data_IF_836855123249
#
_entry.id   IF_836855123249
#
_cell.length_a   1.000
_cell.length_b   1.000
_cell.length_c   1.000
_cell.angle_alpha   90.00
_cell.angle_beta   90.00
_cell.angle_gamma   90.00
#
_symmetry.space_group_name_H-M   'P 1'
#
loop_
_entity.id
_entity.type
_entity.pdbx_description
1 polymer ?
#
# COMPACT_ATOMS: atom_id res chain seq x y z
N UNK A 1 -29.51 -9.40 30.71
CA UNK A 1 -29.38 -7.73 30.53
C UNK A 1 -28.71 -6.61 30.58
N UNK A 2 -28.23 -6.83 32.13
CA UNK A 2 -26.99 -6.39 32.40
C UNK A 2 -25.68 -6.64 31.67
N UNK A 3 -25.22 -7.88 31.39
CA UNK A 3 -24.42 -7.57 30.57
C UNK A 3 -24.11 -7.35 29.04
N UNK A 4 -25.66 -7.42 28.50
CA UNK A 4 -26.01 -6.17 27.10
C UNK A 4 -25.58 -4.61 27.36
N UNK A 5 -25.93 -4.46 28.80
CA UNK A 5 -25.45 -3.33 28.44
C UNK A 5 -24.44 -2.37 28.94
N UNK A 6 -23.46 -3.61 29.43
CA UNK A 6 -21.73 -3.10 29.82
C UNK A 6 -21.05 -3.16 28.41
N UNK A 7 -21.47 -3.88 27.55
CA UNK A 7 -21.08 -3.88 26.19
C UNK A 7 -21.31 -2.84 25.22
N UNK A 8 -22.39 -2.73 25.53
CA UNK A 8 -23.02 -1.35 24.80
C UNK A 8 -22.33 0.16 25.27
N UNK A 9 -22.19 -0.12 26.91
CA UNK A 9 -21.34 1.56 27.28
C UNK A 9 -19.74 1.35 26.63
N UNK A 10 -19.00 -0.04 26.93
CA UNK A 10 -18.06 -0.25 26.52
C UNK A 10 -17.92 0.34 24.97
N UNK A 11 -18.75 -0.38 23.66
CA UNK A 11 -18.74 0.01 22.79
C UNK A 11 -18.82 1.95 22.33
N UNK A 12 -19.64 2.33 22.83
CA UNK A 12 -20.18 4.02 22.93
C UNK A 12 -18.48 4.36 23.36
N UNK A 13 -18.06 4.28 24.68
CA UNK A 13 -16.75 5.09 24.65
C UNK A 13 -15.81 4.79 23.90
N UNK A 14 -15.50 3.66 23.49
CA UNK A 14 -14.75 3.35 22.19
C UNK A 14 -14.72 3.96 21.30
N UNK A 15 -16.07 4.33 20.78
CA UNK A 15 -16.59 4.85 19.62
C UNK A 15 -16.55 6.57 20.01
N UNK A 16 -17.09 6.94 21.34
CA UNK A 16 -16.64 8.04 21.39
C UNK A 16 -15.20 8.97 21.60
N UNK A 17 -14.29 8.56 22.11
CA UNK A 17 -12.95 8.31 21.79
C UNK A 17 -12.34 8.28 20.32
N UNK A 18 -12.93 7.28 19.71
CA UNK A 18 -12.60 7.26 18.02
C UNK A 18 -13.13 8.58 17.16
N UNK A 19 -14.37 8.93 17.62
CA UNK A 19 -14.88 10.44 17.14
C UNK A 19 -13.84 11.80 17.61
N UNK A 20 -13.55 11.15 18.60
CA UNK A 20 -12.49 13.06 18.97
C UNK A 20 -11.10 13.01 18.52
N UNK A 21 -10.73 11.44 18.42
CA UNK A 21 -9.35 11.56 17.74
C UNK A 21 -10.06 12.06 16.16
N UNK A 22 -10.67 11.76 15.79
CA UNK A 22 -11.17 11.97 14.06
C UNK A 22 -11.05 13.73 14.03
N UNK A 23 -12.01 14.03 15.17
CA UNK A 23 -12.21 15.83 14.82
C UNK A 23 -10.74 16.32 15.14
N UNK A 24 -9.37 16.01 16.29
CA UNK A 24 -8.83 16.23 15.95
C UNK A 24 -7.56 16.27 15.03
N UNK A 25 -7.74 14.78 14.64
CA UNK A 25 -6.62 14.36 13.00
C UNK A 25 -7.68 15.55 11.98
N UNK A 26 -8.30 15.79 11.60
CA UNK A 26 -9.39 16.65 10.58
C UNK A 26 -8.73 17.87 10.70
N UNK A 27 -8.83 18.74 12.07
CA UNK A 27 -8.21 19.87 11.83
C UNK A 27 -6.61 19.76 11.51
N UNK A 28 -5.93 19.01 12.07
CA UNK A 28 -4.97 19.57 11.27
C UNK A 28 -4.33 18.63 10.00
N UNK A 29 -5.37 17.72 9.49
CA UNK A 29 -5.30 17.66 7.96
C UNK A 29 -5.82 19.05 7.26
N UNK A 30 -6.56 19.35 7.63
CA UNK A 30 -7.43 20.98 6.85
C UNK A 30 -6.66 21.86 6.95
N UNK A 31 -5.20 21.94 8.05
CA UNK A 31 -4.21 23.02 7.92
C UNK A 31 -3.24 22.86 7.03
N UNK A 32 -3.01 21.26 6.67
CA UNK A 32 -2.25 21.33 5.33
C UNK A 32 -1.14 19.81 6.13
N UNK A 33 -0.98 19.52 7.02
CA UNK A 33 -0.41 18.54 7.86
C UNK A 33 -0.12 17.14 7.41
N UNK A 34 1.03 16.41 6.50
CA UNK A 34 0.25 15.84 5.69
C UNK A 34 0.32 14.35 6.29
N UNK A 35 0.94 14.39 7.43
CA UNK A 35 0.84 13.27 8.71
C UNK A 35 -0.53 13.02 8.88
N UNK A 36 -1.25 13.88 9.49
CA UNK A 36 -3.14 14.38 9.95
C UNK A 36 -3.55 13.99 8.11
N UNK A 37 -3.17 14.41 7.08
CA UNK A 37 -4.17 13.98 5.98
C UNK A 37 -3.76 12.49 5.57
N UNK A 38 -2.39 11.45 5.85
CA UNK A 38 -2.12 10.66 5.74
C UNK A 38 -3.15 9.62 7.02
N UNK A 39 -3.26 9.78 8.32
CA UNK A 39 -3.93 9.22 9.07
C UNK A 39 -5.88 9.62 9.14
N UNK A 40 -5.92 10.54 8.34
CA UNK A 40 -7.52 10.97 8.28
C UNK A 40 -8.13 10.06 7.06
N UNK A 41 -6.95 9.49 5.99
CA UNK A 41 -7.38 8.66 4.91
C UNK A 41 -6.99 7.44 5.37
N UNK A 42 -6.55 7.11 6.33
CA UNK A 42 -7.06 5.45 7.23
C UNK A 42 -7.72 5.70 7.99
N UNK A 43 -7.96 6.65 8.51
CA UNK A 43 -9.52 6.21 9.10
C UNK A 43 -10.88 6.48 8.59
N UNK A 44 -10.85 7.26 7.44
CA UNK A 44 -11.94 6.70 6.55
C UNK A 44 -11.89 5.76 5.67
N UNK A 45 -10.69 4.55 5.80
CA UNK A 45 -10.85 3.86 4.54
C UNK A 45 -11.05 2.51 5.75
N UNK A 46 -11.11 2.76 7.02
CA UNK A 46 -10.86 1.49 7.98
C UNK A 46 -12.15 1.90 8.70
N UNK A 47 -13.30 2.86 8.50
CA UNK A 47 -14.38 3.24 9.75
C UNK A 47 -13.79 3.98 10.88
N UNK A 48 -12.81 4.37 11.13
CA UNK A 48 -12.29 4.32 12.84
C UNK A 48 -12.67 6.09 13.37
N UNK A 49 -13.52 6.16 13.74
CA UNK A 49 -14.07 7.42 14.40
C UNK A 49 -14.92 8.12 13.95
N UNK A 50 -15.27 7.38 12.56
CA UNK A 50 -16.02 7.98 11.04
C UNK A 50 -16.92 7.04 10.41
N UNK A 51 -17.49 7.01 9.64
CA UNK A 51 -18.19 6.32 8.88
C UNK A 51 -16.90 5.72 7.40
N UNK A 52 -16.62 4.41 6.70
CA UNK A 52 -15.82 3.93 6.45
C UNK A 52 -16.77 4.64 5.02
N UNK A 53 -15.34 5.44 4.62
CA UNK A 53 -15.63 5.92 2.98
C UNK A 53 -13.79 6.14 2.24
N UNK A 54 -14.31 5.05 1.05
CA UNK A 54 -13.35 4.93 0.53
C UNK A 54 -12.96 6.23 -0.35
N UNK A 55 -14.13 6.48 -0.69
CA UNK A 55 -13.66 8.19 -1.70
C UNK A 55 -13.24 9.27 -0.65
N UNK A 56 -13.27 9.78 0.39
CA UNK A 56 -12.62 10.35 1.03
C UNK A 56 -11.27 10.20 1.41
N UNK A 57 -11.18 8.93 1.49
CA UNK A 57 -9.69 8.46 2.32
C UNK A 57 -8.91 8.39 1.51
N UNK A 58 -9.12 8.51 -0.20
CA UNK A 58 -8.73 8.60 -1.67
C UNK A 58 -8.53 10.33 -1.57
N UNK A 59 -9.00 10.87 -1.30
CA UNK A 59 -8.82 12.81 -1.45
C UNK A 59 -8.08 12.76 -0.32
N UNK A 60 -7.66 12.49 1.04
CA UNK A 60 -6.76 12.66 1.81
C UNK A 60 -5.91 12.29 1.46
N UNK A 61 -5.56 10.66 1.28
CA UNK A 61 -4.21 10.31 0.65
C UNK A 61 -3.61 10.80 -0.36
N UNK A 62 -4.76 11.93 -1.20
CA UNK A 62 -4.36 12.08 -2.43
C UNK A 62 -3.04 13.30 -2.07
N UNK A 63 -4.01 14.20 -1.13
CA UNK A 63 -3.22 15.58 -0.57
C UNK A 63 -2.11 15.00 0.44
N UNK A 64 -1.54 14.15 0.81
CA UNK A 64 -0.79 13.84 1.40
C UNK A 64 0.67 13.29 0.85
N UNK A 65 0.15 12.63 -0.26
CA UNK A 65 0.65 12.09 -1.24
C UNK A 65 1.22 13.30 -1.88
N UNK A 66 0.91 14.04 -1.95
CA UNK A 66 1.22 15.32 -3.37
C UNK A 66 2.39 15.95 -2.30
N UNK A 67 2.08 15.96 -0.69
CA UNK A 67 3.41 16.44 -0.25
C UNK A 67 4.53 15.54 0.09
N UNK A 68 4.44 14.55 -0.88
CA UNK A 68 5.52 13.48 -0.20
C UNK A 68 5.47 12.12 0.80
N UNK A 69 4.57 12.66 1.17
CA UNK A 69 4.10 11.19 2.07
C UNK A 69 4.02 9.89 1.50
N UNK A 70 4.82 8.89 1.95
CA UNK A 70 5.12 7.70 1.03
C UNK A 70 4.19 6.60 1.37
N UNK A 71 3.63 6.85 2.84
CA UNK A 71 2.66 6.06 2.82
C UNK A 71 1.39 5.75 2.26
N UNK A 72 1.05 7.62 1.81
CA UNK A 72 -0.23 7.88 1.38
C UNK A 72 0.09 7.52 -0.28
N UNK A 73 1.46 7.47 -0.51
CA UNK A 73 1.50 7.19 -2.22
C UNK A 73 1.31 5.89 -2.58
N UNK A 74 1.74 5.41 -1.46
CA UNK A 74 1.53 3.68 -1.62
C UNK A 74 -0.17 3.37 -1.31
N UNK A 75 -0.52 4.03 -0.18
CA UNK A 75 -2.07 3.39 -0.33
C UNK A 75 -2.71 3.97 -1.63
N UNK A 76 -2.55 4.82 -2.05
CA UNK A 76 -3.27 5.86 -2.65
C UNK A 76 -2.95 4.88 -3.92
N UNK A 77 -1.80 4.39 -4.12
CA UNK A 77 -1.38 3.26 -5.31
C UNK A 77 -2.16 2.44 -5.76
N UNK A 78 -2.77 1.42 -4.35
CA UNK A 78 -3.83 0.00 -3.54
C UNK A 78 -4.82 0.53 -4.20
N UNK A 79 -5.68 1.90 -3.99
CA UNK A 79 -6.84 2.49 -4.14
C UNK A 79 -7.28 2.42 -5.77
N UNK A 80 -6.33 3.16 -6.31
CA UNK A 80 -6.63 2.99 -8.01
C UNK A 80 -6.35 1.85 -7.99
N UNK A 81 -5.36 0.71 -8.10
CA UNK A 81 -5.16 -0.77 -9.04
C UNK A 81 -6.22 -1.49 -8.65
N UNK A 82 -7.21 -1.16 -7.39
CA UNK A 82 -8.34 -2.11 -7.34
C UNK A 82 -9.51 -1.03 -7.42
N UNK A 83 -9.76 -0.29 -7.99
CA UNK A 83 -11.35 0.60 -8.18
C UNK A 83 -11.94 0.78 -6.83
N UNK A 84 -11.17 1.11 -5.56
CA UNK A 84 -11.65 1.12 -4.15
C UNK A 84 -11.72 3.03 -3.84
N UNK A 85 -12.96 3.18 -4.01
CA UNK A 85 -13.19 4.60 -3.92
C UNK A 85 -13.06 5.84 -5.11
N UNK A 86 -12.41 4.97 -5.87
CA UNK A 86 -11.65 5.46 -7.30
C UNK A 86 -12.29 4.73 -8.56
N UNK A 87 -12.68 5.45 -9.78
CA UNK A 87 -12.39 4.41 -10.67
C UNK A 87 -10.79 3.75 -10.76
N UNK A 88 -11.19 1.99 -11.02
CA UNK A 88 -9.89 1.32 -11.27
C UNK A 88 -9.14 2.58 -12.31
N UNK A 89 -8.06 2.54 -12.25
CA UNK A 89 -6.77 3.21 -13.15
C UNK A 89 -5.11 2.55 -12.81
N UNK A 90 -4.68 1.85 -13.53
CA UNK A 90 -3.53 1.24 -13.51
C UNK A 90 -2.58 2.43 -13.46
N UNK A 91 -2.84 2.99 -14.48
CA UNK A 91 -1.41 3.97 -14.70
C UNK A 91 -1.43 4.82 -13.85
N UNK A 92 -2.21 5.37 -12.98
CA UNK A 92 -2.22 6.19 -11.86
C UNK A 92 -2.26 5.63 -10.69
N UNK A 93 -2.21 3.93 -10.80
CA UNK A 93 -2.06 3.29 -9.91
C UNK A 93 -0.40 3.13 -10.01
N UNK A 94 0.56 2.50 -10.77
CA UNK A 94 2.14 2.26 -11.35
C UNK A 94 2.51 4.29 -10.71
N UNK A 95 1.63 5.03 -11.33
CA UNK A 95 2.51 6.92 -11.03
C UNK A 95 2.83 6.48 -9.44
N UNK A 96 1.89 6.25 -8.92
CA UNK A 96 1.86 6.65 -7.10
C UNK A 96 3.03 5.26 -6.50
N UNK A 97 2.81 4.18 -7.06
CA UNK A 97 3.96 3.35 -6.33
C UNK A 97 5.33 3.69 -7.08
N UNK A 98 5.54 4.28 -8.20
CA UNK A 98 6.60 4.46 -8.71
C UNK A 98 6.74 5.58 -7.14
N UNK A 99 6.62 7.07 -7.04
CA UNK A 99 7.23 7.41 -6.32
C UNK A 99 7.12 6.80 -4.90
N UNK A 100 6.31 6.26 -4.21
CA UNK A 100 6.86 5.47 -2.97
C UNK A 100 7.56 4.56 -3.07
N UNK A 101 8.15 3.94 -4.42
CA UNK A 101 9.00 2.97 -4.18
C UNK A 101 10.74 3.47 -4.51
N UNK A 102 10.67 4.37 -5.52
CA UNK A 102 11.56 5.42 -5.51
C UNK A 102 12.44 6.16 -4.18
N UNK A 103 11.28 6.25 -3.77
CA UNK A 103 11.61 7.00 -1.70
C UNK A 103 12.23 5.59 -1.11
N UNK A 104 11.99 4.50 -1.45
CA UNK A 104 12.50 3.01 -0.75
C UNK A 104 11.48 2.12 0.13
N UNK A 105 10.06 2.88 -0.21
CA UNK A 105 9.00 1.61 0.05
C UNK A 105 8.85 0.34 -0.30
N UNK A 106 9.23 -0.76 0.42
CA UNK A 106 9.20 -2.04 -0.35
C UNK A 106 7.84 -2.72 -0.48
N UNK A 107 7.08 -2.23 0.18
CA UNK A 107 5.82 -2.79 -0.64
C UNK A 107 5.03 -1.95 -1.60
N UNK A 108 5.64 -0.75 -1.74
CA UNK A 108 5.21 -0.35 -3.42
C UNK A 108 6.10 -0.70 -4.73
N UNK A 109 8.09 -1.15 -3.76
CA UNK A 109 8.91 -1.96 -4.52
C UNK A 109 8.18 -3.26 -5.26
N UNK A 110 7.62 -4.06 -4.44
CA UNK A 110 6.68 -4.91 -4.51
C UNK A 110 5.65 -4.67 -5.85
N UNK A 111 4.66 -3.78 -5.43
CA UNK A 111 3.43 -3.51 -5.93
C UNK A 111 3.59 -3.39 -7.53
N UNK A 112 4.27 -2.33 -7.50
CA UNK A 112 5.49 -2.11 -8.67
C UNK A 112 5.72 -3.30 -9.43
N UNK A 113 6.38 -3.91 -9.19
CA UNK A 113 7.13 -5.37 -9.27
C UNK A 113 5.43 -6.25 -10.19
N UNK A 114 4.73 -6.18 -9.45
CA UNK A 114 3.35 -7.16 -9.76
C UNK A 114 3.05 -6.39 -10.95
N UNK A 115 2.40 -5.22 -11.17
CA UNK A 115 1.99 -4.44 -12.00
C UNK A 115 2.71 -4.48 -13.17
N UNK A 116 4.21 -4.70 -13.50
CA UNK A 116 5.51 -4.33 -15.12
C UNK A 116 5.09 -6.33 -15.00
N UNK A 117 4.93 -7.26 -13.87
CA UNK A 117 4.55 -8.96 -14.39
C UNK A 117 3.28 -9.53 -15.20
N UNK A 118 2.43 -8.63 -14.79
CA UNK A 118 0.94 -8.89 -14.89
C UNK A 118 0.60 -7.85 -16.09
N UNK A 119 1.53 -6.78 -16.77
CA UNK A 119 1.12 -6.30 -17.44
C UNK A 119 -0.39 -5.18 -17.42
N UNK A 120 -0.38 -4.95 -16.37
CA UNK A 120 -1.52 -4.23 -15.93
C UNK A 120 -1.31 -2.57 -16.41
N UNK A 121 -2.34 -2.25 -17.00
CA UNK A 121 -2.15 -0.17 -17.20
C UNK A 121 -0.60 -0.16 -18.63
N UNK A 122 0.18 -1.25 -18.92
CA UNK A 122 1.21 -1.25 -19.87
C UNK A 122 1.36 -2.96 -20.34
N UNK A 123 2.32 -2.49 -20.79
CA UNK A 123 2.75 -3.63 -21.67
C UNK A 123 3.79 -4.48 -20.47
N UNK A 124 3.46 -5.97 -20.44
CA UNK A 124 4.20 -6.50 -19.74
C UNK A 124 5.28 -6.78 -19.85
N UNK A 125 6.47 -6.43 -18.87
CA UNK A 125 7.49 -6.17 -18.23
C UNK A 125 8.57 -6.65 -17.29
N UNK A 126 8.74 -7.92 -17.78
CA UNK A 126 9.84 -8.40 -17.00
C UNK A 126 11.04 -8.40 -16.62
N UNK A 127 11.62 -7.12 -17.07
CA UNK A 127 12.68 -6.55 -16.78
C UNK A 127 13.19 -5.65 -15.85
N UNK A 128 11.71 -4.68 -15.61
CA UNK A 128 11.22 -3.72 -14.83
C UNK A 128 10.91 -4.84 -13.36
N UNK A 129 9.70 -5.79 -13.97
CA UNK A 129 9.41 -6.35 -12.87
C UNK A 129 10.80 -6.99 -11.90
N UNK A 130 11.19 -7.53 -13.01
CA UNK A 130 12.90 -7.99 -11.80
C UNK A 130 13.93 -7.11 -10.97
N UNK A 131 13.38 -5.79 -11.98
CA UNK A 131 14.40 -4.53 -10.56
C UNK A 131 13.84 -4.36 -9.52
N UNK A 132 12.45 -4.24 -9.34
CA UNK A 132 12.01 -3.91 -8.64
C UNK A 132 11.42 -4.80 -7.51
N UNK A 133 11.20 -6.07 -7.96
CA UNK A 133 11.08 -7.33 -6.93
C UNK A 133 12.46 -7.56 -6.00
N UNK A 134 13.96 -7.03 -6.82
CA UNK A 134 15.19 -7.46 -6.59
C UNK A 134 15.48 -6.41 -5.31
N UNK A 135 15.10 -5.18 -5.75
CA UNK A 135 14.79 -4.09 -4.66
C UNK A 135 13.78 -4.25 -3.21
N UNK A 136 12.73 -4.72 -3.39
CA UNK A 136 12.16 -5.55 -2.26
C UNK A 136 12.18 -6.36 -1.79
N UNK A 137 13.03 -7.47 -2.18
CA UNK A 137 13.57 -8.93 -2.10
C UNK A 137 14.74 -8.29 -0.96
N UNK A 138 15.68 -7.56 -1.33
CA UNK A 138 16.54 -7.09 -0.75
C UNK A 138 16.51 -6.40 0.41
N UNK A 139 15.48 -5.72 0.47
CA UNK A 139 14.25 -5.51 2.14
C UNK A 139 14.06 -6.44 3.10
N UNK A 140 13.65 -7.39 2.42
CA UNK A 140 13.58 -8.95 3.19
C UNK A 140 11.99 -9.23 2.42
N UNK A 141 11.47 -8.19 2.25
CA UNK A 141 9.75 -9.19 1.13
C UNK A 141 10.00 -10.35 0.90
N UNK A 142 9.39 -11.23 1.76
CA UNK A 142 9.37 -12.59 1.47
C UNK A 142 8.88 -12.95 -0.21
N UNK A 143 7.20 -12.36 -0.24
CA UNK A 143 6.97 -12.67 -1.58
C UNK A 143 7.74 -11.84 -2.71
N UNK A 144 8.71 -11.17 -2.43
CA UNK A 144 9.53 -10.51 -3.51
C UNK A 144 10.78 -11.41 -4.02
N UNK A 145 11.13 -11.94 -3.17
CA UNK A 145 12.12 -13.01 -3.15
C UNK A 145 11.81 -13.95 -3.83
N UNK A 146 10.71 -14.50 -3.37
CA UNK A 146 9.93 -15.78 -4.10
C UNK A 146 9.84 -15.72 -5.93
N UNK A 147 9.26 -14.38 -5.59
CA UNK A 147 8.73 -14.12 -7.19
C UNK A 147 9.94 -13.83 -7.99
N UNK A 148 11.15 -13.24 -7.62
CA UNK A 148 12.57 -13.35 -7.95
C UNK A 148 13.22 -14.18 -8.19
N UNK A 149 13.24 -15.21 -7.47
CA UNK A 149 13.77 -16.75 -7.28
C UNK A 149 12.93 -17.91 -8.72
N UNK A 150 11.50 -17.66 -8.76
CA UNK A 150 10.91 -17.75 -9.90
C UNK A 150 11.43 -17.48 -11.28
N UNK A 151 11.80 -15.80 -11.34
CA UNK A 151 12.17 -15.51 -12.33
C UNK A 151 13.21 -15.70 -12.87
N UNK A 152 14.56 -16.19 -11.84
CA UNK A 152 15.81 -16.59 -12.24
C UNK A 152 15.95 -18.30 -12.49
N UNK A 153 14.71 -18.63 -12.21
CA UNK A 153 14.86 -20.32 -12.08
C UNK A 153 14.22 -20.42 -14.28
N UNK A 154 13.38 -19.51 -14.24
CA UNK A 154 12.98 -19.33 -15.64
C UNK A 154 13.33 -18.58 -16.78
N UNK A 155 14.30 -17.58 -16.60
CA UNK A 155 15.27 -16.60 -16.94
C UNK A 155 14.17 -15.58 -17.82
N UNK A 156 13.11 -15.32 -17.06
CA UNK A 156 12.01 -14.49 -16.98
C UNK A 156 12.50 -12.54 -16.37
N UNK A 157 12.80 -12.01 -17.41
CA UNK A 157 13.36 -9.86 -17.04
C UNK A 157 14.98 -10.52 -16.66
N UNK A 158 15.16 -12.18 -16.19
CA UNK A 158 16.65 -11.97 -15.95
C UNK A 158 17.25 -13.30 -16.59
N UNK A 159 18.58 -13.60 -16.67
CA UNK A 159 19.21 -14.64 -17.40
C UNK A 159 19.20 -15.55 -16.74
N UNK A 160 18.89 -16.86 -17.18
CA UNK A 160 18.18 -17.63 -16.16
C UNK A 160 19.69 -18.46 -15.29
N UNK A 161 19.12 -18.68 -14.20
CA UNK A 161 20.59 -19.07 -13.04
C UNK A 161 20.01 -19.40 -11.76
N UNK A 162 19.51 -21.20 -11.77
CA UNK A 162 19.16 -21.61 -11.10
C UNK A 162 20.16 -21.56 -9.21
N UNK A 163 21.05 -21.58 -9.05
CA UNK A 163 21.79 -20.73 -8.10
C UNK A 163 21.25 -19.32 -7.08
N UNK A 164 20.92 -18.62 -8.27
CA UNK A 164 20.46 -17.22 -7.69
C UNK A 164 19.07 -17.74 -7.35
N UNK A 165 18.27 -18.78 -7.98
CA UNK A 165 17.30 -18.93 -8.09
C UNK A 165 16.94 -19.66 -6.49
N UNK A 166 17.77 -20.29 -6.22
CA UNK A 166 17.87 -21.36 -4.96
C UNK A 166 17.79 -20.23 -3.17
N UNK A 167 19.06 -19.52 -3.96
CA UNK A 167 19.72 -18.42 -2.98
C UNK A 167 18.00 -17.48 -2.66
N UNK A 168 17.75 -17.17 -3.57
CA UNK A 168 16.44 -16.23 -3.42
C UNK A 168 15.53 -17.07 -2.29
N UNK A 169 15.01 -18.47 -3.07
CA UNK A 169 14.36 -18.91 -2.38
C UNK A 169 14.34 -19.46 -0.97
N UNK A 170 15.95 -19.32 -0.66
CA UNK A 170 16.01 -19.59 0.91
C UNK A 170 16.10 -18.57 1.58
N UNK A 171 16.07 -17.64 1.45
CA UNK A 171 15.80 -16.10 1.96
C UNK A 171 14.06 -15.78 2.26
N UNK A 172 13.55 -16.14 1.27
CA UNK A 172 12.38 -16.36 1.55
C UNK A 172 11.60 -17.18 2.49
N UNK A 173 12.21 -18.66 2.71
CA UNK A 173 11.70 -19.13 3.84
C UNK A 173 12.29 -19.12 5.54
N UNK A 174 13.19 -18.03 5.11
CA UNK A 174 14.00 -17.80 6.72
C UNK A 174 13.40 -16.76 7.18
#
# INVERSE_FOLDING_TARGET
LAAALIALGLNQAAWAGGVQGFRETLQWAERGNASAQYNLGVMYAKGQGVRQDYAEAVRWYRQAAEQGDVQAQSNLGVLYATGRGVRQDDDEAIKWFRQAAEQGDAQAQYNLGNMYMQGHGRRQNYAEAAKWYRRAAEQGVASAQTNLGVMYANGRGVRQDYAEAVKWYRQAAA
#
